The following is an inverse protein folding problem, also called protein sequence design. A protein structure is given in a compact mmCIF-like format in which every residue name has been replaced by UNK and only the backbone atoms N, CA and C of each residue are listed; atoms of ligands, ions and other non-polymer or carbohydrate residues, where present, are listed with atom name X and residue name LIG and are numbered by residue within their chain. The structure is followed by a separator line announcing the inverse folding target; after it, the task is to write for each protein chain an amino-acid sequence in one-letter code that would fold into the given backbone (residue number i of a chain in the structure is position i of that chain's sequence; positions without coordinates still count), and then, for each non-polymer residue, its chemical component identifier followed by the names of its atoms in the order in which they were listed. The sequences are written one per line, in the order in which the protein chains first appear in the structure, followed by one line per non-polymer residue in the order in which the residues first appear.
data_IF_334501053233
#
_entry.id   IF_334501053233
#
_cell.length_a   1.000
_cell.length_b   1.000
_cell.length_c   1.000
_cell.angle_alpha   90.00
_cell.angle_beta   90.00
_cell.angle_gamma   90.00
#
_symmetry.space_group_name_H-M   'P 1'
#
loop_
_entity.id
_entity.type
_entity.pdbx_description
1 polymer ?
#
# COMPACT_ATOMS: atom_id res chain seq x y z
N UNK A 1 -4.98 -27.43 -14.54
CA UNK A 1 -5.50 -26.95 -14.03
C UNK A 1 -5.81 -25.68 -14.78
N UNK A 2 -6.79 -25.27 -14.06
CA UNK A 2 -7.82 -24.38 -14.92
C UNK A 2 -6.99 -22.82 -14.75
N UNK A 3 -6.90 -21.99 -15.38
CA UNK A 3 -5.99 -20.57 -15.57
C UNK A 3 -7.21 -19.90 -14.65
N UNK A 4 -8.08 -20.12 -14.67
CA UNK A 4 -9.21 -19.36 -14.31
C UNK A 4 -9.22 -19.42 -12.89
N UNK A 5 -8.66 -19.58 -11.43
CA UNK A 5 -8.10 -19.82 -10.49
C UNK A 5 -7.67 -18.58 -9.63
N UNK A 6 -6.48 -18.01 -10.75
CA UNK A 6 -5.30 -17.62 -10.08
C UNK A 6 -5.36 -15.92 -11.15
N UNK A 7 -4.41 -14.83 -10.20
CA UNK A 7 -4.67 -13.66 -11.37
C UNK A 7 -2.79 -13.39 -10.85
N UNK A 8 -2.65 -13.15 -11.85
CA UNK A 8 -0.80 -12.95 -12.43
C UNK A 8 -0.06 -11.74 -12.02
N UNK A 9 0.95 -11.66 -11.31
CA UNK A 9 1.14 -11.03 -10.60
C UNK A 9 1.99 -9.85 -11.03
N UNK A 10 2.24 -10.25 -12.46
CA UNK A 10 3.13 -9.08 -13.45
C UNK A 10 4.63 -9.39 -13.62
N UNK A 11 4.92 -10.59 -12.47
CA UNK A 11 6.28 -10.83 -12.28
C UNK A 11 6.14 -12.00 -12.61
N UNK A 12 6.71 -12.66 -13.58
CA UNK A 12 6.68 -14.54 -13.96
C UNK A 12 7.01 -15.44 -13.32
N UNK A 13 8.61 -14.73 -12.86
CA UNK A 13 9.18 -15.51 -11.44
C UNK A 13 8.48 -15.40 -9.86
N UNK A 14 7.50 -14.62 -9.75
CA UNK A 14 7.23 -14.52 -8.55
C UNK A 14 5.54 -15.58 -9.02
N UNK A 15 5.24 -15.44 -9.94
CA UNK A 15 3.92 -16.13 -10.32
C UNK A 15 4.41 -17.67 -10.27
N UNK A 16 5.66 -18.16 -10.83
CA UNK A 16 6.23 -19.52 -10.35
C UNK A 16 6.43 -19.36 -8.94
N UNK A 17 7.01 -18.93 -8.29
CA UNK A 17 6.97 -19.31 -6.86
C UNK A 17 5.59 -19.28 -6.28
N UNK A 18 5.06 -18.38 -6.64
CA UNK A 18 3.22 -18.75 -6.25
C UNK A 18 2.31 -19.78 -6.90
N UNK A 19 3.53 -20.68 -8.08
CA UNK A 19 2.69 -21.86 -8.76
C UNK A 19 1.67 -21.45 -9.05
N UNK A 20 1.33 -20.21 -10.38
CA UNK A 20 0.63 -19.67 -11.01
C UNK A 20 0.13 -18.25 -10.49
N UNK A 21 0.52 -17.83 -9.56
CA UNK A 21 0.16 -16.55 -9.80
C UNK A 21 -0.91 -16.47 -8.10
N UNK A 22 -1.28 -15.06 -7.94
CA UNK A 22 -2.19 -15.45 -6.69
C UNK A 22 -3.62 -15.78 -6.47
N UNK A 23 -4.21 -16.35 -5.72
CA UNK A 23 -5.63 -17.31 -5.84
C UNK A 23 -6.45 -16.07 -5.82
N UNK A 24 -7.60 -15.97 -6.66
CA UNK A 24 -8.71 -15.12 -6.92
C UNK A 24 -9.34 -14.95 -5.15
N UNK A 25 -9.95 -14.11 -5.09
CA UNK A 25 -10.51 -13.93 -3.68
C UNK A 25 -9.35 -13.01 -2.37
N UNK A 26 -8.03 -13.56 -3.05
CA UNK A 26 -7.16 -13.29 -1.70
C UNK A 26 -6.53 -11.50 -1.61
N UNK A 27 -6.55 -11.71 -0.07
CA UNK A 27 -5.90 -10.57 0.53
C UNK A 27 -4.57 -10.75 0.43
N UNK A 28 -3.72 -10.43 -0.02
CA UNK A 28 -1.75 -10.22 0.33
C UNK A 28 -1.59 -9.25 0.87
N UNK A 29 -0.69 -9.01 2.06
CA UNK A 29 -0.03 -8.14 2.73
C UNK A 29 1.43 -8.18 2.11
N UNK A 30 1.91 -7.56 2.07
CA UNK A 30 3.24 -7.31 1.54
C UNK A 30 3.93 -6.12 2.42
N UNK A 31 5.22 -6.79 3.43
CA UNK A 31 5.37 -6.49 4.25
C UNK A 31 6.58 -6.11 3.84
N UNK A 32 7.44 -4.52 3.71
CA UNK A 32 8.39 -4.17 3.05
C UNK A 32 9.06 -3.35 5.12
N UNK A 33 10.68 -3.94 4.88
CA UNK A 33 11.59 -3.56 5.65
C UNK A 33 12.13 -2.19 4.70
N UNK A 34 12.34 -0.86 5.45
CA UNK A 34 13.43 -0.20 4.87
C UNK A 34 14.19 0.00 4.19
N UNK A 35 14.33 0.33 2.94
CA UNK A 35 15.30 0.01 1.67
C UNK A 35 14.97 -1.09 1.11
N UNK A 36 13.89 -1.90 1.12
CA UNK A 36 13.58 -3.03 0.25
C UNK A 36 13.29 -3.08 -0.81
N UNK A 37 12.91 -1.64 -1.18
CA UNK A 37 12.24 -1.09 -2.35
C UNK A 37 10.90 -1.68 -2.79
N UNK A 38 9.78 -1.59 -1.58
CA UNK A 38 8.81 -2.27 -1.78
C UNK A 38 8.05 -1.54 -2.77
N UNK A 39 8.03 -0.11 -3.06
CA UNK A 39 7.19 0.59 -4.13
C UNK A 39 7.93 0.40 -5.72
N UNK A 40 8.63 -0.09 -5.99
CA UNK A 40 9.38 -0.82 -7.50
C UNK A 40 8.10 -2.18 -7.42
N UNK A 41 8.40 -3.31 -6.38
CA UNK A 41 7.65 -4.22 -6.48
C UNK A 41 5.99 -3.62 -6.78
N UNK A 42 5.35 -2.95 -6.09
CA UNK A 42 4.25 -1.89 -5.81
C UNK A 42 3.86 -1.81 -7.13
N UNK A 43 4.27 -1.30 -7.50
CA UNK A 43 4.10 -0.41 -9.20
C UNK A 43 4.19 -1.69 -10.10
N UNK A 44 5.20 -2.66 -9.92
CA UNK A 44 5.38 -4.28 -10.74
C UNK A 44 4.16 -4.21 -10.95
N UNK A 45 3.68 -4.61 -9.87
CA UNK A 45 2.17 -5.47 -9.88
C UNK A 45 1.07 -4.88 -10.70
N UNK A 46 1.49 -3.79 -10.94
CA UNK A 46 0.13 -2.67 -11.87
C UNK A 46 0.24 -3.08 -13.31
N UNK A 47 1.44 -3.84 -13.22
CA UNK A 47 1.72 -3.56 -15.01
C UNK A 47 0.49 -4.64 -15.90
N UNK A 48 -0.14 -5.46 -15.16
CA UNK A 48 -0.92 -6.55 -15.45
C UNK A 48 -2.09 -6.24 -15.17
N UNK A 49 -2.86 -7.14 -16.16
CA UNK A 49 -4.50 -6.68 -15.48
C UNK A 49 -5.15 -5.84 -15.62
N UNK A 50 -6.73 -5.56 -14.92
CA UNK A 50 -7.19 -4.05 -14.73
C UNK A 50 -6.98 -3.89 -13.24
N UNK A 51 -6.08 -3.12 -13.11
CA UNK A 51 -5.42 -2.38 -11.96
C UNK A 51 -6.21 -1.03 -11.42
N UNK A 52 -6.39 -0.85 -10.17
CA UNK A 52 -6.75 0.20 -9.01
C UNK A 52 -6.20 0.58 -8.33
N UNK A 53 -4.95 1.45 -7.93
CA UNK A 53 -3.69 1.83 -7.54
C UNK A 53 -3.65 3.33 -6.72
N UNK A 54 -3.92 2.28 -5.50
CA UNK A 54 -3.90 3.90 -4.25
C UNK A 54 -2.52 4.12 -3.87
N UNK A 55 -2.13 5.77 -4.75
CA UNK A 55 -1.12 6.20 -3.94
C UNK A 55 -1.24 7.24 -3.01
N UNK A 56 -0.33 7.15 -2.02
CA UNK A 56 -0.58 8.28 -0.58
C UNK A 56 0.68 8.75 -0.38
N UNK A 57 1.85 8.13 -1.02
CA UNK A 57 3.37 8.49 -1.05
C UNK A 57 3.68 9.18 -2.28
N UNK A 58 3.33 8.89 -3.36
CA UNK A 58 3.82 9.34 -4.46
C UNK A 58 2.36 9.85 -5.31
N UNK A 59 2.93 11.04 -6.23
CA UNK A 59 1.63 11.68 -7.20
C UNK A 59 1.43 10.90 -8.05
N UNK A 60 0.66 10.38 -9.26
CA UNK A 60 0.41 9.91 -10.44
C UNK A 60 1.53 10.08 -11.33
N UNK A 61 2.20 11.22 -11.09
CA UNK A 61 2.83 11.69 -12.24
C UNK A 61 4.52 11.07 -11.91
N UNK A 62 4.79 10.83 -10.51
CA UNK A 62 5.64 10.04 -10.14
C UNK A 62 5.65 8.57 -10.17
N UNK A 63 4.77 8.06 -10.25
CA UNK A 63 3.74 6.96 -10.59
C UNK A 63 4.60 6.35 -12.18
N UNK A 64 4.03 6.97 -13.20
CA UNK A 64 3.89 7.35 -14.40
C UNK A 64 5.63 6.99 -15.14
N UNK A 65 6.04 8.26 -14.75
CA UNK A 65 7.77 8.37 -15.03
C UNK A 65 8.40 7.36 -14.38
N UNK A 66 7.72 6.45 -13.15
CA UNK A 66 9.10 5.43 -13.08
C UNK A 66 8.24 4.52 -13.57
N UNK A 67 7.10 3.93 -13.85
CA UNK A 67 7.06 2.99 -14.91
C UNK A 67 7.23 3.01 -16.19
N UNK A 68 7.34 4.41 -16.95
CA UNK A 68 7.94 4.64 -18.05
C UNK A 68 9.55 4.51 -18.03
N UNK A 69 10.16 4.57 -17.02
CA UNK A 69 11.60 4.70 -17.32
C UNK A 69 12.13 3.34 -16.80
N UNK A 70 10.92 2.02 -16.51
CA UNK A 70 10.98 0.53 -16.47
C UNK A 70 10.66 0.03 -18.19
N UNK A 71 9.94 1.30 -18.34
CA UNK A 71 9.14 0.07 -20.40
C UNK A 71 7.98 -0.46 -19.46
N UNK A 72 7.59 -0.19 -18.69
CA UNK A 72 6.26 -0.73 -18.06
C UNK A 72 4.76 -0.35 -18.40
N UNK A 73 3.93 -1.43 -19.13
CA UNK A 73 2.90 -1.23 -19.28
C UNK A 73 1.83 -0.16 -18.16
N UNK A 74 1.38 0.89 -18.93
CA UNK A 74 0.38 1.24 -17.61
C UNK A 74 -1.04 1.55 -18.16
N UNK A 75 -1.87 0.58 -19.53
CA UNK A 75 -2.37 1.24 -20.10
C UNK A 75 -3.94 0.89 -19.68
N UNK A 76 -3.99 0.13 -18.13
CA UNK A 76 -5.15 -0.72 -17.17
C UNK A 76 -5.00 -0.17 -16.44
N UNK A 77 -4.14 0.97 -15.82
CA UNK A 77 -3.99 1.26 -14.65
C UNK A 77 -4.91 2.59 -14.49
N UNK A 78 -5.95 2.70 -13.27
CA UNK A 78 -6.64 3.65 -12.69
C UNK A 78 -5.68 3.86 -10.82
N UNK A 79 -5.41 5.03 -11.01
CA UNK A 79 -4.67 5.59 -9.60
C UNK A 79 -5.59 6.68 -9.14
N UNK A 80 -5.75 6.50 -8.09
CA UNK A 80 -6.15 7.38 -6.70
C UNK A 80 -4.95 7.82 -5.96
N UNK A 81 -4.70 9.21 -6.60
CA UNK A 81 -3.91 9.60 -6.11
C UNK A 81 -4.08 10.53 -5.00
N UNK A 82 -4.40 10.17 -3.18
CA UNK A 82 -4.16 10.81 -1.95
C UNK A 82 -3.31 11.02 -1.84
N UNK A 83 -2.16 11.11 -2.22
CA UNK A 83 -1.08 11.90 -1.99
C UNK A 83 -0.99 13.59 -2.53
N UNK A 84 -1.49 14.03 -3.78
CA UNK A 84 -1.73 14.39 -4.18
C UNK A 84 -3.20 15.45 -3.47
N UNK A 85 -4.23 14.98 -3.06
CA UNK A 85 -5.53 15.04 -2.16
C UNK A 85 -5.19 16.25 -1.29
N UNK A 86 -4.72 14.90 -0.24
CA UNK A 86 -3.94 15.19 1.13
C UNK A 86 -3.14 16.79 0.89
N UNK A 87 -1.69 16.88 0.42
CA UNK A 87 -1.15 18.05 0.14
C UNK A 87 -2.12 19.23 -0.42
N UNK A 88 -3.15 19.39 -1.34
CA UNK A 88 -3.50 20.48 -1.65
C UNK A 88 -4.58 20.64 -0.38
N UNK A 89 -5.06 19.46 0.55
CA UNK A 89 -6.12 19.83 1.55
C UNK A 89 -4.90 20.48 2.36
N UNK A 90 -4.01 19.84 3.21
CA UNK A 90 -2.95 20.69 3.97
C UNK A 90 -2.49 22.16 3.84
N UNK A 91 -2.33 22.50 2.60
CA UNK A 91 -1.83 23.84 1.58
C UNK A 91 -3.38 24.69 2.26
N UNK A 92 -4.30 24.35 1.69
CA UNK A 92 -5.62 24.83 2.18
C UNK A 92 -5.96 25.39 3.27
N UNK A 93 -5.61 24.59 3.82
CA UNK A 93 -5.87 24.98 5.59
C UNK A 93 -4.55 25.79 5.86
N UNK A 94 -3.52 25.83 5.79
CA UNK A 94 -2.22 27.10 6.36
C UNK A 94 -2.93 28.40 5.19
N UNK A 95 -3.32 28.54 4.16
CA UNK A 95 -3.79 29.42 3.73
C UNK A 95 -4.74 29.70 4.48
N UNK A 96 -5.76 29.06 4.87
CA UNK A 96 -7.02 29.61 5.51
C UNK A 96 -6.56 30.23 7.09
N UNK A 97 -5.14 29.35 7.52
CA UNK A 97 -4.71 29.90 9.14
C UNK A 97 -4.34 31.22 8.64
N UNK A 98 -3.24 31.28 8.10
CA UNK A 98 -2.78 32.37 7.74
C UNK A 98 -3.77 34.01 7.24
N UNK A 99 -4.42 33.44 6.78
CA UNK A 99 -5.65 34.45 6.57
C UNK A 99 -6.29 34.90 7.97
N UNK A 100 -6.69 33.85 8.59
CA UNK A 100 -7.09 33.98 9.82
C UNK A 100 -6.31 34.90 10.77
N UNK A 101 -4.91 34.32 11.13
CA UNK A 101 -3.90 35.31 11.89
C UNK A 101 -3.98 36.61 10.97
N UNK A 102 -3.64 36.82 9.73
CA UNK A 102 -3.67 38.16 9.45
C UNK A 102 -5.32 38.95 9.74
N UNK A 103 -5.99 38.24 10.19
CA UNK A 103 -7.63 38.83 10.28
C UNK A 103 -7.42 39.25 11.68
N UNK A 104 -6.18 38.55 12.64
CA UNK A 104 -6.82 38.64 14.32
C UNK A 104 -5.54 39.30 14.55
N UNK A 105 -4.56 39.33 13.93
CA UNK A 105 -3.55 40.11 14.19
C UNK A 105 -4.29 41.63 14.03
N UNK A 106 -5.22 42.21 13.67
CA UNK A 106 -6.15 43.46 14.17
C UNK A 106 -7.04 43.14 15.15
N UNK A 107 -7.05 42.18 15.92
CA UNK A 107 -8.08 42.28 16.88
C UNK A 107 -7.37 41.85 18.55
N UNK A 108 -7.91 42.43 19.00
CA UNK A 108 -7.09 42.41 20.34
C UNK A 108 -6.89 41.53 21.22
N UNK A 109 -5.63 41.23 21.67
CA UNK A 109 -5.02 40.24 22.87
C UNK A 109 -6.07 39.71 23.75
N UNK A 110 -7.29 40.89 23.84
CA UNK A 110 -7.89 40.45 25.60
C UNK A 110 -8.72 38.31 24.65
N UNK A 111 -9.01 38.19 23.35
CA UNK A 111 -9.90 37.11 22.84
C UNK A 111 -9.02 36.16 22.62
N UNK A 112 -7.36 35.81 22.78
CA UNK A 112 -6.62 34.97 22.34
C UNK A 112 -6.63 33.76 24.05
N UNK A 113 -6.91 34.90 25.00
CA UNK A 113 -6.38 34.43 26.44
C UNK A 113 -7.73 32.78 26.62
N UNK A 114 -8.70 32.94 25.84
CA UNK A 114 -9.84 31.66 25.94
C UNK A 114 -9.87 30.66 25.27
N UNK A 115 -8.45 30.72 24.61
CA UNK A 115 -8.37 29.38 23.59
C UNK A 115 -7.31 28.59 24.13
N UNK A 116 -7.13 28.78 25.50
CA UNK A 116 -5.51 27.85 25.48
C UNK A 116 -5.60 26.99 26.49
N UNK A 117 -7.12 26.02 26.68
CA UNK A 117 -6.73 24.96 27.04
C UNK A 117 -7.49 23.36 26.37
N UNK A 118 -6.79 23.42 25.25
CA UNK A 118 -7.61 21.96 25.15
C UNK A 118 -6.83 21.21 23.58
N UNK A 119 -6.42 19.98 24.07
CA UNK A 119 -5.35 19.13 22.89
C UNK A 119 -5.79 19.31 21.57
N UNK A 120 -4.59 19.11 20.82
CA UNK A 120 -4.53 18.26 19.87
C UNK A 120 -6.44 18.86 18.78
N UNK A 121 -6.93 19.96 18.17
CA UNK A 121 -8.26 20.23 17.66
C UNK A 121 -8.45 18.91 16.91
N UNK A 122 -9.64 18.33 16.56
CA UNK A 122 -10.17 17.25 16.67
C UNK A 122 -10.36 17.38 14.59
N UNK A 123 -10.17 16.44 14.20
CA UNK A 123 -10.30 16.77 12.60
C UNK A 123 -11.69 17.82 12.21
N UNK A 124 -11.31 18.46 11.44
CA UNK A 124 -12.40 19.71 11.59
C UNK A 124 -13.32 19.59 10.71
N UNK A 125 -14.65 19.28 10.70
CA UNK A 125 -15.90 18.31 9.65
C UNK A 125 -15.62 19.14 8.56
N UNK A 126 -15.52 18.80 7.11
CA UNK A 126 -15.23 19.52 5.85
C UNK A 126 -13.61 18.70 5.32
N UNK A 127 -13.08 17.84 5.84
CA UNK A 127 -11.99 17.54 5.50
C UNK A 127 -12.54 16.04 5.09
N UNK A 128 -12.06 15.87 3.73
CA UNK A 128 -12.08 14.80 2.81
C UNK A 128 -11.57 13.48 3.47
N UNK A 129 -12.65 12.29 3.64
CA UNK A 129 -12.08 11.17 4.85
C UNK A 129 -11.63 10.21 3.87
N UNK A 130 -10.38 10.23 3.60
CA UNK A 130 -9.67 9.17 2.84
C UNK A 130 -9.91 7.84 3.29
N UNK A 131 -10.06 7.41 4.21
CA UNK A 131 -10.43 6.25 4.78
C UNK A 131 -11.70 5.83 3.94
N UNK A 132 -12.61 6.48 3.54
CA UNK A 132 -14.29 6.21 3.34
C UNK A 132 -13.80 6.58 1.75
N UNK A 133 -13.09 7.29 1.26
CA UNK A 133 -12.69 7.24 -0.28
C UNK A 133 -11.80 5.84 -0.46
N UNK A 134 -11.07 5.48 0.04
CA UNK A 134 -10.20 4.08 -0.06
C UNK A 134 -11.90 2.65 -0.50
N UNK A 135 -12.21 3.08 0.98
CA UNK A 135 -13.75 1.88 1.18
C UNK A 135 -14.59 1.75 0.22
N UNK A 136 -14.99 3.28 -0.59
CA UNK A 136 -15.99 3.59 -1.51
C UNK A 136 -15.31 3.09 -3.03
N UNK A 137 -14.01 3.11 -3.25
CA UNK A 137 -13.43 2.71 -4.60
C UNK A 137 -13.44 1.33 -4.53
N UNK A 138 -12.71 0.58 -4.17
CA UNK A 138 -12.71 -0.62 -3.43
C UNK A 138 -14.08 -1.10 -3.58
N UNK A 139 -15.12 -0.84 -3.03
CA UNK A 139 -16.84 -1.50 -3.13
C UNK A 139 -16.77 -1.26 -4.41
N UNK A 140 -16.76 -0.33 -5.50
CA UNK A 140 -17.47 0.10 -6.68
C UNK A 140 -16.46 -0.23 -7.92
N UNK A 141 -15.38 -0.45 -7.48
CA UNK A 141 -14.28 -0.98 -8.73
C UNK A 141 -14.67 -2.19 -9.44
N UNK A 142 -14.41 -2.68 -11.07
CA UNK A 142 -14.09 -3.86 -11.52
C UNK A 142 -12.89 -4.08 -11.44
N UNK A 143 -11.87 -3.64 -10.92
CA UNK A 143 -10.43 -3.65 -10.94
C UNK A 143 -9.97 -4.95 -10.39
N UNK A 144 -9.20 -6.26 -11.11
CA UNK A 144 -9.04 -7.19 -11.22
C UNK A 144 -8.09 -7.18 -9.60
N UNK A 145 -7.26 -6.12 -9.83
CA UNK A 145 -6.49 -6.28 -8.98
C UNK A 145 -6.40 -4.51 -8.08
N UNK A 146 -6.50 -4.94 -6.74
CA UNK A 146 -6.00 -3.60 -5.91
C UNK A 146 -5.30 -2.96 -5.57
N UNK A 147 -4.89 -2.33 -5.21
CA UNK A 147 -3.06 -2.16 -4.51
C UNK A 147 -3.19 -0.56 -3.84
N UNK A 148 -2.68 -1.03 -2.77
CA UNK A 148 -2.91 -0.03 -1.64
C UNK A 148 -1.45 0.19 -1.04
N UNK A 149 -1.19 1.29 -1.67
CA UNK A 149 0.60 1.98 -1.41
C UNK A 149 1.08 3.50 -0.92
N UNK A 150 0.74 3.54 0.76
CA UNK A 150 1.07 2.43 1.70
C UNK A 150 -0.48 2.62 2.74
N UNK A 151 -0.31 1.60 3.20
CA UNK A 151 -1.40 1.19 4.83
C UNK A 151 -0.69 2.87 5.29
N UNK A 152 0.41 2.41 5.63
CA UNK A 152 1.36 3.76 6.86
C UNK A 152 0.80 5.19 6.63
N UNK A 153 0.05 5.74 5.78
CA UNK A 153 -0.80 6.65 5.57
C UNK A 153 -1.83 6.86 6.21
N UNK A 154 -2.80 5.61 5.95
CA UNK A 154 -3.84 5.73 7.27
C UNK A 154 -3.75 5.69 8.40
N UNK A 155 -2.73 4.98 8.64
CA UNK A 155 -2.46 4.77 9.86
C UNK A 155 -1.73 5.84 10.60
N UNK A 156 -1.42 6.86 10.01
CA UNK A 156 -1.18 8.11 10.68
C UNK A 156 -2.20 9.30 10.66
N UNK A 157 -3.29 8.98 10.18
CA UNK A 157 -4.56 9.89 10.42
C UNK A 157 -5.51 8.98 11.10
N UNK A 158 -5.83 7.85 11.30
CA UNK A 158 -6.96 7.01 11.81
C UNK A 158 -6.66 6.30 12.79
N UNK A 159 -7.06 5.93 13.63
CA UNK A 159 -7.19 4.65 14.52
C UNK A 159 -6.59 3.59 13.88
N UNK A 160 -5.97 2.71 14.59
CA UNK A 160 -5.61 1.42 14.02
C UNK A 160 -6.81 0.24 13.71
N UNK A 161 -7.69 0.86 14.88
CA UNK A 161 -9.15 -0.13 14.87
C UNK A 161 -9.51 0.56 13.89
N UNK A 162 -10.31 1.72 13.06
CA UNK A 162 -10.69 2.13 12.00
C UNK A 162 -10.01 1.55 10.73
N UNK A 163 -8.83 1.73 10.39
CA UNK A 163 -8.16 0.85 9.70
C UNK A 163 -8.65 -0.33 9.14
N UNK A 164 -8.04 -1.35 10.59
CA UNK A 164 -7.86 -2.73 10.67
C UNK A 164 -9.71 -3.23 10.13
N UNK A 165 -10.60 -2.68 10.76
CA UNK A 165 -11.90 -2.63 9.92
C UNK A 165 -12.33 -2.75 8.58
N UNK A 166 -11.36 -1.34 8.21
CA UNK A 166 -11.94 -1.20 6.88
C UNK A 166 -11.21 -2.10 6.22
N UNK A 167 -10.03 -2.20 5.97
CA UNK A 167 -9.19 -3.30 5.18
C UNK A 167 -9.77 -5.10 5.46
N UNK A 168 -10.34 -5.23 6.30
CA UNK A 168 -11.36 -6.71 6.87
C UNK A 168 -12.37 -6.31 6.06
N UNK A 169 -13.36 -5.44 6.38
CA UNK A 169 -14.68 -5.18 4.96
C UNK A 169 -13.92 -5.24 3.40
N UNK A 170 -12.97 -4.48 3.30
CA UNK A 170 -12.43 -4.37 1.96
C UNK A 170 -12.00 -6.07 1.19
N UNK A 171 -11.60 -6.71 2.14
CA UNK A 171 -11.10 -8.33 2.15
C UNK A 171 -12.44 -9.06 1.48
N UNK A 172 -13.31 -8.85 2.71
CA UNK A 172 -14.93 -9.44 2.35
C UNK A 172 -15.35 -9.43 0.94
N UNK A 173 -15.82 -7.92 0.74
CA UNK A 173 -15.93 -7.17 -0.65
C UNK A 173 -15.28 -7.96 -1.87
N UNK A 174 -13.89 -7.91 -1.77
CA UNK A 174 -12.92 -8.42 -3.02
C UNK A 174 -13.01 -9.90 -3.11
N UNK A 175 -13.34 -10.84 -2.11
CA UNK A 175 -13.81 -12.47 -1.87
C UNK A 175 -14.70 -12.60 -3.14
N UNK A 176 -15.91 -11.69 -2.60
CA UNK A 176 -16.85 -11.59 -3.33
C UNK A 176 -16.67 -11.47 -4.93
N UNK A 177 -15.68 -10.66 -5.15
CA UNK A 177 -15.69 -9.79 -6.41
C UNK A 177 -14.39 -11.06 -7.32
N UNK A 178 -13.78 -11.99 -6.48
CA UNK A 178 -13.20 -12.30 -7.23
C UNK A 178 -11.41 -12.07 -7.43
N UNK A 179 -11.31 -10.54 -7.29
CA UNK A 179 -10.11 -9.70 -7.27
C UNK A 179 -8.63 -10.28 -6.05
N UNK A 180 -7.82 -9.52 -6.39
CA UNK A 180 -7.00 -9.80 -5.86
C UNK A 180 -6.63 -8.24 -4.80
N UNK A 181 -6.73 -8.41 -3.36
CA UNK A 181 -6.13 -6.90 -3.05
C UNK A 181 -4.87 -7.02 -2.13
N UNK A 182 -3.96 -5.94 -2.64
CA UNK A 182 -2.91 -5.82 -1.86
C UNK A 182 -2.44 -4.70 -1.67
N UNK A 183 -2.21 -4.57 -0.23
CA UNK A 183 -1.88 -3.86 0.91
C UNK A 183 -0.24 -4.10 1.49
N UNK A 184 0.01 -2.55 0.99
CA UNK A 184 1.30 -2.39 1.24
C UNK A 184 1.75 -1.83 2.88
N UNK A 185 2.27 -2.48 3.48
CA UNK A 185 2.48 -1.97 4.89
C UNK A 185 4.22 -1.78 5.44
N UNK A 186 4.83 -0.60 5.60
CA UNK A 186 6.04 -0.76 6.34
C UNK A 186 6.12 -1.66 7.72
N UNK A 187 6.92 -2.71 8.04
CA UNK A 187 7.45 -3.78 8.65
C UNK A 187 7.97 -3.07 10.34
N UNK A 188 7.68 -3.23 11.12
CA UNK A 188 8.45 -2.72 12.72
C UNK A 188 7.66 -1.31 12.76
N UNK A 189 7.13 -0.50 12.75
CA UNK A 189 6.66 0.93 12.18
C UNK A 189 5.62 0.74 13.26
N UNK A 190 4.59 -0.22 13.23
CA UNK A 190 2.86 -0.10 13.59
C UNK A 190 3.11 -0.66 14.88
N UNK A 191 3.97 -1.23 15.39
CA UNK A 191 3.94 -2.00 16.81
C UNK A 191 3.05 -3.33 16.28
N UNK A 192 3.98 -4.27 17.50
CA UNK A 192 3.96 -5.80 16.94
C UNK A 192 2.16 -6.79 16.90
N UNK A 193 1.67 -5.55 17.67
CA UNK A 193 0.03 -6.88 17.83
C UNK A 193 -0.77 -6.12 16.77
N UNK A 194 -0.79 -4.97 16.27
CA UNK A 194 -1.47 -4.07 15.41
C UNK A 194 -0.78 -5.10 13.96
N UNK A 195 0.45 -5.62 13.62
CA UNK A 195 0.98 -6.24 12.09
C UNK A 195 0.42 -7.59 12.53
N UNK A 196 0.55 -8.37 13.63
CA UNK A 196 0.30 -9.57 13.67
C UNK A 196 -1.36 -9.79 13.60
N UNK A 197 -1.87 -9.08 13.55
CA UNK A 197 -3.61 -8.82 13.66
C UNK A 197 -3.59 -8.78 11.97
N UNK A 198 -3.12 -8.05 11.14
CA UNK A 198 -2.94 -7.62 9.53
C UNK A 198 -2.46 -9.05 9.25
N UNK A 199 -1.06 -9.49 9.86
CA UNK A 199 -0.88 -10.78 9.26
C UNK A 199 -1.87 -11.69 9.13
N UNK A 200 -2.36 -11.93 10.30
CA UNK A 200 -3.74 -12.72 10.74
C UNK A 200 -4.60 -12.73 10.14
N UNK A 201 -5.37 -11.68 9.38
CA UNK A 201 -6.39 -11.45 8.35
C UNK A 201 -6.26 -11.92 7.06
N UNK A 202 -4.54 -11.48 6.41
CA UNK A 202 -4.00 -11.93 5.08
C UNK A 202 -4.34 -13.46 5.22
N UNK A 203 -4.68 -13.93 3.62
CA UNK A 203 -4.64 -14.97 2.93
C UNK A 203 -3.24 -15.31 2.57
N UNK A 204 -2.51 -14.34 2.08
CA UNK A 204 -1.09 -14.43 1.75
C UNK A 204 0.24 -13.67 2.07
N UNK A 205 1.07 -13.52 2.67
CA UNK A 205 2.25 -12.56 3.36
C UNK A 205 3.29 -12.93 2.44
N UNK A 206 3.65 -11.66 1.78
CA UNK A 206 5.16 -11.02 1.47
C UNK A 206 5.58 -10.17 2.20
N UNK A 207 6.77 -11.10 2.22
CA UNK A 207 8.01 -9.93 3.16
C UNK A 207 8.98 -9.58 2.31
N UNK A 208 9.50 -8.74 2.18
CA UNK A 208 10.58 -7.94 1.87
C UNK A 208 11.73 -7.56 2.98
N UNK A 209 13.08 -8.10 3.15
CA UNK A 209 14.09 -8.01 3.82
C UNK A 209 15.56 -7.17 3.25
N UNK A 210 15.93 -6.30 3.46
CA UNK A 210 17.63 -6.01 3.95
C UNK A 210 18.61 -6.72 4.72
N UNK A 211 19.12 -7.21 4.47
CA UNK A 211 20.17 -8.18 5.40
C UNK A 211 21.20 -7.18 4.80
N UNK A 212 22.32 -7.06 6.06
CA UNK A 212 23.64 -6.55 5.48
C UNK A 212 24.46 -7.73 6.06
N UNK A 213 25.37 -7.82 5.27
CA UNK A 213 26.10 -9.31 4.94
C UNK A 213 27.45 -8.93 4.69
N UNK A 214 28.69 -8.09 5.74
CA UNK A 214 29.68 -7.83 5.88
C UNK A 214 30.03 -6.53 5.07
N UNK A 215 29.96 -6.33 3.92
CA UNK A 215 30.15 -4.89 3.56
C UNK A 215 28.62 -4.46 2.34
N UNK A 216 28.09 -5.86 2.09
CA UNK A 216 27.09 -5.93 0.94
C UNK A 216 25.61 -5.68 1.82
N UNK A 217 24.60 -5.26 1.21
CA UNK A 217 23.38 -4.98 1.06
C UNK A 217 22.64 -6.25 0.51
N UNK A 218 21.82 -7.69 1.19
CA UNK A 218 20.92 -8.45 0.28
C UNK A 218 19.69 -8.61 0.16
N UNK A 219 19.15 -8.45 -0.62
CA UNK A 219 18.02 -8.22 -0.37
C UNK A 219 16.82 -9.82 -0.66
N UNK A 220 15.82 -10.12 0.09
CA UNK A 220 15.13 -11.03 0.12
C UNK A 220 13.97 -11.00 0.25
N UNK A 221 12.67 -11.69 -0.88
CA UNK A 221 11.50 -11.95 -0.60
C UNK A 221 11.13 -13.28 -0.63
N UNK A 222 10.27 -13.36 0.73
CA UNK A 222 9.59 -14.19 1.45
C UNK A 222 8.15 -14.42 1.51
N UNK A 223 8.07 -15.73 1.05
CA UNK A 223 6.65 -15.94 1.41
C UNK A 223 6.21 -16.64 2.45
N UNK A 224 5.62 -15.56 3.50
CA UNK A 224 5.37 -16.41 4.84
C UNK A 224 4.45 -17.31 4.93
N UNK A 225 2.96 -16.92 4.14
CA UNK A 225 2.02 -17.81 4.08
C UNK A 225 0.79 -17.66 3.06
N UNK A 226 1.04 -18.97 2.63
CA UNK A 226 -0.33 -18.48 1.91
C UNK A 226 -1.70 -19.77 1.88
N UNK A 227 -3.12 -19.20 2.10
CA UNK A 227 -4.24 -19.88 2.92
C UNK A 227 -4.44 -21.06 1.86
N UNK A 228 -4.05 -22.58 2.52
CA UNK A 228 -4.81 -23.60 1.90
C UNK A 228 -3.37 -23.71 0.60
N UNK A 229 -2.65 -23.63 0.90
CA UNK A 229 -1.29 -23.65 -0.13
C UNK A 229 -0.22 -24.20 0.89
N UNK A 230 0.07 -25.32 1.21
CA UNK A 230 0.99 -25.66 2.46
C UNK A 230 2.81 -25.44 1.80
N UNK A 231 2.37 -25.83 0.07
CA UNK A 231 3.79 -25.58 -0.66
C UNK A 231 4.29 -24.63 -0.92
N UNK A 232 3.08 -23.55 -0.90
CA UNK A 232 4.16 -22.27 -1.95
C UNK A 232 4.94 -20.52 -0.49
N UNK A 233 5.19 -21.72 0.41
CA UNK A 233 6.13 -20.90 1.47
C UNK A 233 7.42 -21.39 1.12
N UNK A 234 8.32 -20.35 0.78
CA UNK A 234 9.36 -19.98 0.51
C UNK A 234 10.72 -18.47 0.48
N UNK A 235 11.22 -18.54 0.07
CA UNK A 235 12.22 -17.49 0.04
C UNK A 235 13.20 -17.12 -1.02
N UNK A 236 13.15 -16.21 -2.08
CA UNK A 236 14.10 -15.95 -3.07
C UNK A 236 15.17 -14.60 -2.84
N UNK A 237 15.97 -14.48 -3.25
CA UNK A 237 16.47 -13.58 -3.28
C UNK A 237 16.13 -12.55 -4.41
N UNK A 238 16.26 -10.86 -4.55
CA UNK A 238 15.76 -10.15 -5.46
C UNK A 238 17.25 -9.07 -5.68
N UNK A 239 16.39 -8.58 -6.81
CA UNK A 239 17.70 -7.26 -7.17
C UNK A 239 16.66 -6.13 -7.53
N UNK A 240 17.25 -4.97 -7.61
CA UNK A 240 16.15 -4.12 -8.50
C UNK A 240 17.31 -3.89 -9.53
N UNK A 241 17.03 -4.00 -11.09
CA UNK A 241 17.81 -3.68 -11.98
C UNK A 241 17.19 -2.80 -13.06
N UNK A 242 17.59 -2.71 -14.63
CA UNK A 242 16.89 -1.84 -15.58
C UNK A 242 15.42 -2.87 -15.78
N UNK A 243 14.90 -4.14 -15.51
CA UNK A 243 13.83 -4.29 -15.67
C UNK A 243 12.81 -4.28 -14.52
N UNK A 244 13.25 -3.69 -13.49
CA UNK A 244 12.48 -3.00 -12.12
C UNK A 244 12.78 -4.37 -11.41
N UNK A 245 12.32 -4.84 -10.62
CA UNK A 245 11.98 -6.04 -9.40
C UNK A 245 12.35 -7.39 -9.70
N UNK A 246 13.15 -8.23 -10.06
CA UNK A 246 14.16 -9.31 -10.53
C UNK A 246 14.05 -10.32 -9.63
N UNK A 247 13.07 -11.33 -9.38
CA UNK A 247 13.77 -12.47 -8.25
C UNK A 247 14.84 -13.53 -9.02
N UNK A 248 15.58 -13.58 -8.12
CA UNK A 248 16.80 -14.75 -8.30
C UNK A 248 16.39 -15.97 -8.00
N UNK A 249 16.19 -17.36 -8.72
CA UNK A 249 15.63 -18.36 -8.03
C UNK A 249 17.05 -18.87 -7.76
N UNK A 250 16.93 -19.03 -6.69
CA UNK A 250 18.11 -20.19 -6.38
C UNK A 250 17.34 -21.74 -6.54
N UNK A 251 18.05 -22.41 -7.27
CA UNK A 251 18.01 -22.91 -8.16
C UNK A 251 18.78 -24.23 -6.73
N UNK A 252 18.01 -25.05 -5.79
CA UNK A 252 18.13 -26.14 -4.83
C UNK A 252 19.19 -27.40 -5.21
N UNK A 253 20.31 -27.22 -6.13
CA UNK A 253 21.54 -28.11 -6.10
C UNK A 253 21.01 -29.17 -5.29
N UNK A 254 20.22 -30.27 -5.32
CA UNK A 254 20.08 -31.61 -4.52
C UNK A 254 21.01 -32.46 -4.82
#
# INVERSE_FOLDING_TARGET
MDNEEFISTGIEKLDKMLEGGTPKGFFVLLLGSPGSSIEILSKQLATSGNVLYFSTEETETEILDTMGRFGWNNTNLEIVDISTDYTKHVLSREEKRISVYEQRAKVKLRELIEIGSSGMPPIPKGTEDFLAILSDKINTTKAEKIIVNSLDFFLGLYTQEEVLRTIHAAKIGNLEKKGVLFVIMTKGIHGDIFERKMEGIADCILELEVLQKGSTYERFLAVKKMKNYAKKIGIARYAIDSDGFVLEMIERIM
#
